data_IF_293551426871
#
_entry.id   IF_293551426871
#
_cell.length_a   1.000
_cell.length_b   1.000
_cell.length_c   1.000
_cell.angle_alpha   90.00
_cell.angle_beta   90.00
_cell.angle_gamma   90.00
#
_symmetry.space_group_name_H-M   'P 1'
#
loop_
_entity.id
_entity.type
_entity.pdbx_description
1 polymer ?
2 water ?
#
# COMPACT_ATOMS: atom_id res chain seq x y z
N UNK A 2 -22.78 2.72 4.34
CA UNK A 2 -23.12 2.95 5.73
C UNK A 2 -22.20 2.22 6.68
N UNK A 3 -21.59 2.97 7.61
CA UNK A 3 -21.91 4.38 7.78
C UNK A 3 -21.03 5.34 6.98
N UNK A 4 -20.00 4.84 6.30
CA UNK A 4 -19.14 5.74 5.54
C UNK A 4 -19.26 5.52 4.04
N UNK A 5 -18.74 6.47 3.27
CA UNK A 5 -18.58 6.23 1.83
C UNK A 5 -17.19 5.67 1.61
N UNK A 6 -17.13 4.39 1.26
CA UNK A 6 -15.85 3.71 1.19
C UNK A 6 -14.85 4.39 0.22
N UNK A 7 -15.29 4.81 -0.98
CA UNK A 7 -14.30 5.46 -1.86
C UNK A 7 -13.65 6.74 -1.27
N UNK A 8 -14.44 7.62 -0.67
CA UNK A 8 -13.88 8.86 -0.11
C UNK A 8 -12.93 8.58 1.05
N UNK A 9 -13.33 7.70 1.95
CA UNK A 9 -12.50 7.38 3.11
C UNK A 9 -11.24 6.66 2.64
N UNK A 10 -11.38 5.75 1.68
CA UNK A 10 -10.24 5.05 1.11
C UNK A 10 -9.21 6.04 0.58
N UNK A 11 -9.66 7.05 -0.17
CA UNK A 11 -8.71 7.97 -0.76
C UNK A 11 -8.08 8.90 0.29
N UNK A 12 -8.82 9.23 1.33
CA UNK A 12 -8.24 9.95 2.47
C UNK A 12 -7.11 9.15 3.10
N UNK A 13 -7.40 7.91 3.48
CA UNK A 13 -6.42 7.07 4.14
C UNK A 13 -5.21 6.74 3.24
N UNK A 14 -5.47 6.59 1.95
CA UNK A 14 -4.42 6.29 0.97
C UNK A 14 -3.50 7.45 0.67
N UNK A 15 -4.09 8.59 0.34
CA UNK A 15 -3.35 9.68 -0.29
C UNK A 15 -3.23 10.96 0.54
N UNK A 16 -3.96 11.02 1.66
CA UNK A 16 -3.93 12.22 2.48
C UNK A 16 -3.22 12.01 3.81
N UNK A 17 -3.60 10.95 4.52
CA UNK A 17 -3.00 10.64 5.81
C UNK A 17 -1.51 10.34 5.70
N UNK A 18 -0.75 10.74 6.73
CA UNK A 18 0.63 10.30 6.84
C UNK A 18 0.68 8.78 6.97
N UNK A 19 1.82 8.18 6.65
CA UNK A 19 1.94 6.73 6.75
C UNK A 19 1.73 6.26 8.20
N UNK A 20 2.29 6.99 9.16
CA UNK A 20 2.14 6.62 10.56
C UNK A 20 0.67 6.67 11.02
N UNK A 21 -0.05 7.72 10.63
CA UNK A 21 -1.45 7.80 10.98
C UNK A 21 -2.27 6.73 10.25
N UNK A 22 -1.90 6.40 9.01
CA UNK A 22 -2.53 5.25 8.34
C UNK A 22 -2.35 3.99 9.19
N UNK A 23 -1.13 3.74 9.66
CA UNK A 23 -0.89 2.54 10.46
C UNK A 23 -1.70 2.57 11.75
N UNK A 24 -1.80 3.73 12.37
CA UNK A 24 -2.60 3.89 13.57
C UNK A 24 -4.06 3.52 13.31
N UNK A 25 -4.63 4.13 12.28
CA UNK A 25 -6.02 3.88 11.91
C UNK A 25 -6.20 2.39 11.60
N UNK A 26 -5.31 1.85 10.79
CA UNK A 26 -5.40 0.44 10.39
C UNK A 26 -5.44 -0.48 11.61
N UNK A 27 -4.63 -0.16 12.62
CA UNK A 27 -4.52 -1.04 13.78
C UNK A 27 -5.85 -1.23 14.51
N UNK A 28 -6.80 -0.31 14.33
CA UNK A 28 -8.11 -0.42 14.94
C UNK A 28 -9.19 -0.95 14.01
N UNK A 29 -8.83 -1.28 12.77
CA UNK A 29 -9.77 -1.82 11.76
C UNK A 29 -11.15 -1.13 11.73
N UNK A 30 -11.17 0.21 11.66
CA UNK A 30 -12.50 0.85 11.65
C UNK A 30 -13.24 0.53 10.36
N UNK A 31 -14.57 0.49 10.44
CA UNK A 31 -15.40 0.28 9.25
C UNK A 31 -15.03 -1.01 8.54
N UNK A 32 -14.70 -2.04 9.31
CA UNK A 32 -14.19 -3.29 8.76
C UNK A 32 -15.22 -4.06 7.96
N UNK A 33 -16.49 -3.70 8.10
CA UNK A 33 -17.57 -4.27 7.28
C UNK A 33 -17.67 -3.60 5.91
N UNK A 34 -16.90 -2.53 5.70
CA UNK A 34 -16.89 -1.84 4.41
C UNK A 34 -15.49 -1.84 3.79
N UNK A 35 -14.49 -1.54 4.62
CA UNK A 35 -13.09 -1.49 4.18
C UNK A 35 -12.42 -2.83 4.34
N UNK A 36 -11.60 -3.17 3.35
CA UNK A 36 -10.76 -4.37 3.41
C UNK A 36 -9.38 -4.00 3.96
N UNK A 37 -9.13 -4.40 5.20
CA UNK A 37 -7.86 -4.09 5.87
C UNK A 37 -6.82 -5.21 5.76
N UNK A 38 -7.10 -6.26 5.01
CA UNK A 38 -6.17 -7.39 4.90
C UNK A 38 -4.94 -7.02 4.07
N UNK A 39 -3.82 -7.62 4.42
CA UNK A 39 -2.57 -7.38 3.71
C UNK A 39 -1.64 -8.57 3.82
N UNK A 40 -0.89 -8.84 2.76
CA UNK A 40 0.12 -9.89 2.82
C UNK A 40 1.49 -9.35 3.23
N UNK A 41 1.58 -8.06 3.52
CA UNK A 41 2.80 -7.47 4.05
C UNK A 41 4.02 -7.72 3.19
N UNK A 42 3.87 -7.53 1.89
CA UNK A 42 4.90 -7.83 0.88
C UNK A 42 5.55 -9.20 1.08
N UNK A 43 4.72 -10.23 1.22
CA UNK A 43 5.22 -11.59 1.31
C UNK A 43 5.91 -12.00 0.01
N UNK A 44 5.68 -11.24 -1.06
CA UNK A 44 6.33 -11.46 -2.34
C UNK A 44 7.75 -10.88 -2.41
N UNK A 45 8.17 -10.18 -1.37
CA UNK A 45 9.52 -9.63 -1.33
C UNK A 45 10.45 -10.54 -0.52
N UNK A 46 11.74 -10.58 -0.89
CA UNK A 46 12.71 -11.34 -0.10
C UNK A 46 13.02 -10.63 1.22
N UNK A 47 13.45 -11.39 2.23
CA UNK A 47 13.89 -10.77 3.48
C UNK A 47 15.06 -9.86 3.20
N UNK A 48 15.04 -8.68 3.80
CA UNK A 48 16.12 -7.71 3.57
C UNK A 48 16.16 -6.74 4.76
N UNK A 49 17.24 -5.94 4.88
CA UNK A 49 17.37 -5.12 6.09
C UNK A 49 16.31 -4.04 6.25
N UNK A 50 15.58 -3.74 5.18
CA UNK A 50 14.60 -2.66 5.19
C UNK A 50 13.18 -3.18 5.17
N UNK A 51 13.01 -4.50 5.15
CA UNK A 51 11.69 -5.08 4.94
C UNK A 51 10.70 -4.77 6.04
N UNK A 52 11.15 -4.82 7.29
CA UNK A 52 10.27 -4.49 8.42
C UNK A 52 9.88 -3.01 8.36
N UNK A 53 10.86 -2.13 8.10
CA UNK A 53 10.57 -0.71 7.96
C UNK A 53 9.54 -0.43 6.85
N UNK A 54 9.59 -1.24 5.80
CA UNK A 54 8.69 -1.08 4.66
C UNK A 54 7.28 -1.65 4.91
N UNK A 55 7.11 -2.45 5.96
CA UNK A 55 5.84 -3.14 6.19
C UNK A 55 4.59 -2.23 6.10
N UNK A 56 4.57 -1.05 6.76
CA UNK A 56 3.36 -0.22 6.62
C UNK A 56 3.12 0.28 5.20
N UNK A 57 4.17 0.52 4.43
CA UNK A 57 4.00 0.86 3.02
C UNK A 57 3.31 -0.28 2.27
N UNK A 58 3.70 -1.52 2.60
CA UNK A 58 3.05 -2.70 2.03
C UNK A 58 1.58 -2.76 2.41
N UNK A 59 1.30 -2.49 3.68
CA UNK A 59 -0.09 -2.46 4.15
C UNK A 59 -0.92 -1.47 3.35
N UNK A 60 -0.37 -0.27 3.12
CA UNK A 60 -1.10 0.77 2.43
C UNK A 60 -1.27 0.43 0.94
N UNK A 61 -0.28 -0.23 0.34
CA UNK A 61 -0.36 -0.66 -1.05
C UNK A 61 -1.51 -1.68 -1.24
N UNK A 62 -1.57 -2.69 -0.37
CA UNK A 62 -2.66 -3.65 -0.39
C UNK A 62 -4.00 -2.98 -0.11
N UNK A 63 -4.03 -2.03 0.83
CA UNK A 63 -5.24 -1.29 1.11
C UNK A 63 -5.76 -0.63 -0.18
N UNK A 64 -4.88 -0.02 -0.95
CA UNK A 64 -5.27 0.59 -2.20
C UNK A 64 -5.82 -0.42 -3.20
N UNK A 65 -5.04 -1.45 -3.51
CA UNK A 65 -5.47 -2.45 -4.49
C UNK A 65 -6.81 -3.07 -4.10
N UNK A 66 -6.90 -3.53 -2.85
CA UNK A 66 -8.03 -4.35 -2.44
C UNK A 66 -9.32 -3.55 -2.32
N UNK A 67 -9.21 -2.30 -1.87
CA UNK A 67 -10.42 -1.50 -1.77
C UNK A 67 -10.82 -0.91 -3.13
N UNK A 68 -9.87 -0.54 -3.98
CA UNK A 68 -10.25 -0.12 -5.32
C UNK A 68 -10.95 -1.26 -6.07
N UNK A 69 -10.47 -2.50 -5.88
CA UNK A 69 -11.15 -3.64 -6.51
C UNK A 69 -12.56 -3.84 -5.95
N UNK A 70 -12.70 -3.79 -4.63
CA UNK A 70 -14.03 -3.92 -4.02
C UNK A 70 -14.99 -2.84 -4.52
N UNK A 71 -14.44 -1.65 -4.79
CA UNK A 71 -15.23 -0.50 -5.22
C UNK A 71 -15.42 -0.41 -6.73
N UNK A 72 -14.91 -1.41 -7.45
CA UNK A 72 -14.97 -1.45 -8.92
C UNK A 72 -14.32 -0.20 -9.54
N UNK A 73 -13.19 0.20 -8.96
CA UNK A 73 -12.46 1.41 -9.36
C UNK A 73 -11.06 1.07 -9.84
N UNK A 74 -10.74 -0.22 -9.91
CA UNK A 74 -9.39 -0.65 -10.19
C UNK A 74 -9.17 -0.75 -11.69
N UNK A 75 -8.16 -0.06 -12.18
CA UNK A 75 -7.81 -0.06 -13.59
C UNK A 75 -6.34 0.32 -13.68
N UNK A 76 -5.77 0.40 -14.87
CA UNK A 76 -4.33 0.63 -14.94
C UNK A 76 -3.92 2.02 -14.46
N UNK A 77 -4.82 3.00 -14.57
CA UNK A 77 -4.52 4.34 -14.08
C UNK A 77 -4.51 4.39 -12.56
N UNK A 78 -5.53 3.83 -11.92
CA UNK A 78 -5.55 3.82 -10.46
C UNK A 78 -4.48 2.90 -9.89
N UNK A 79 -4.17 1.82 -10.61
CA UNK A 79 -3.11 0.91 -10.16
C UNK A 79 -1.78 1.67 -10.14
N UNK A 80 -1.50 2.44 -11.20
CA UNK A 80 -0.29 3.25 -11.23
C UNK A 80 -0.28 4.29 -10.11
N UNK A 81 -1.42 4.93 -9.85
CA UNK A 81 -1.48 5.90 -8.76
C UNK A 81 -1.12 5.25 -7.42
N UNK A 82 -1.64 4.05 -7.18
CA UNK A 82 -1.38 3.35 -5.93
C UNK A 82 0.08 2.86 -5.87
N UNK A 83 0.61 2.40 -7.00
CA UNK A 83 2.01 1.98 -7.06
C UNK A 83 2.95 3.17 -6.81
N UNK A 84 2.62 4.33 -7.37
CA UNK A 84 3.43 5.53 -7.17
C UNK A 84 3.34 6.00 -5.72
N UNK A 85 2.16 5.90 -5.11
CA UNK A 85 2.00 6.21 -3.70
C UNK A 85 2.87 5.29 -2.82
N UNK A 86 2.96 4.03 -3.21
CA UNK A 86 3.81 3.03 -2.56
C UNK A 86 5.28 3.42 -2.67
N UNK A 87 5.73 3.80 -3.85
CA UNK A 87 7.12 4.28 -3.99
C UNK A 87 7.38 5.48 -3.08
N UNK A 88 6.43 6.42 -3.04
CA UNK A 88 6.56 7.55 -2.12
C UNK A 88 6.67 7.12 -0.67
N UNK A 89 5.82 6.17 -0.25
CA UNK A 89 5.87 5.66 1.11
C UNK A 89 7.21 4.99 1.41
N UNK A 90 7.71 4.18 0.48
CA UNK A 90 8.99 3.50 0.68
C UNK A 90 10.12 4.52 0.80
N UNK A 91 10.14 5.53 -0.06
CA UNK A 91 11.19 6.54 0.00
C UNK A 91 11.09 7.33 1.31
N UNK A 92 9.88 7.58 1.78
CA UNK A 92 9.71 8.23 3.07
C UNK A 92 10.37 7.40 4.18
N UNK A 93 10.13 6.09 4.17
CA UNK A 93 10.73 5.19 5.16
C UNK A 93 12.26 5.18 5.08
N UNK A 94 12.81 5.27 3.88
CA UNK A 94 14.27 5.22 3.71
C UNK A 94 14.96 6.47 4.22
N UNK A 95 14.27 7.60 4.21
CA UNK A 95 14.80 8.87 4.73
C UNK A 95 16.19 9.19 4.16
N UNK A 96 16.38 8.92 2.87
CA UNK A 96 17.59 9.32 2.19
C UNK A 96 18.72 8.30 2.19
N UNK A 97 18.53 7.18 2.87
CA UNK A 97 19.56 6.13 2.89
C UNK A 97 19.66 5.50 1.50
N UNK A 98 20.85 5.55 0.92
CA UNK A 98 21.03 5.17 -0.48
C UNK A 98 20.70 3.68 -0.71
N UNK A 99 21.25 2.80 0.11
CA UNK A 99 21.01 1.37 -0.05
C UNK A 99 19.52 1.06 0.13
N UNK A 100 18.87 1.78 1.04
CA UNK A 100 17.45 1.61 1.25
C UNK A 100 16.66 2.01 0.00
N UNK A 101 17.01 3.15 -0.60
CA UNK A 101 16.34 3.62 -1.81
C UNK A 101 16.49 2.62 -2.95
N UNK A 102 17.66 2.00 -3.05
CA UNK A 102 17.88 0.99 -4.10
C UNK A 102 16.96 -0.19 -3.89
N UNK A 103 16.74 -0.57 -2.63
CA UNK A 103 15.85 -1.67 -2.34
C UNK A 103 14.40 -1.25 -2.62
N UNK A 104 14.05 -0.02 -2.26
CA UNK A 104 12.72 0.50 -2.57
C UNK A 104 12.44 0.43 -4.07
N UNK A 105 13.45 0.72 -4.89
CA UNK A 105 13.26 0.67 -6.34
C UNK A 105 12.90 -0.73 -6.81
N UNK A 106 13.47 -1.76 -6.16
CA UNK A 106 13.14 -3.13 -6.52
C UNK A 106 11.70 -3.51 -6.13
N UNK A 107 11.22 -3.00 -5.00
CA UNK A 107 9.83 -3.20 -4.61
C UNK A 107 8.90 -2.55 -5.64
N UNK A 108 9.22 -1.33 -6.03
CA UNK A 108 8.39 -0.60 -6.99
C UNK A 108 8.38 -1.31 -8.35
N UNK A 109 9.54 -1.75 -8.81
CA UNK A 109 9.62 -2.51 -10.06
C UNK A 109 8.71 -3.72 -10.00
N UNK A 110 8.74 -4.43 -8.88
CA UNK A 110 7.99 -5.66 -8.75
C UNK A 110 6.48 -5.38 -8.85
N UNK A 111 5.99 -4.32 -8.22
CA UNK A 111 4.55 -4.10 -8.29
C UNK A 111 4.17 -3.51 -9.66
N UNK A 112 5.02 -2.68 -10.26
CA UNK A 112 4.68 -2.16 -11.59
C UNK A 112 4.53 -3.30 -12.59
N UNK A 113 5.47 -4.24 -12.55
CA UNK A 113 5.45 -5.36 -13.49
C UNK A 113 4.43 -6.43 -13.14
N UNK A 114 4.31 -6.77 -11.86
CA UNK A 114 3.55 -7.96 -11.47
C UNK A 114 2.39 -7.70 -10.52
N UNK A 115 2.09 -6.43 -10.27
CA UNK A 115 1.00 -6.05 -9.40
C UNK A 115 -0.34 -6.67 -9.75
N UNK A 116 -0.60 -6.85 -11.05
CA UNK A 116 -1.85 -7.47 -11.49
C UNK A 116 -1.96 -8.93 -11.04
N UNK A 117 -0.85 -9.52 -10.58
CA UNK A 117 -0.84 -10.94 -10.26
C UNK A 117 -0.21 -11.30 -8.91
N UNK A 118 0.32 -10.33 -8.18
CA UNK A 118 1.01 -10.62 -6.92
C UNK A 118 0.09 -11.20 -5.84
N UNK A 119 -1.09 -10.62 -5.68
CA UNK A 119 -2.06 -11.12 -4.70
C UNK A 119 -2.55 -12.52 -5.09
N UNK A 120 -2.74 -12.71 -6.40
CA UNK A 120 -3.11 -14.01 -6.98
C UNK A 120 -2.13 -15.10 -6.56
N UNK A 121 -0.87 -14.71 -6.39
CA UNK A 121 0.18 -15.63 -5.96
C UNK A 121 0.41 -15.53 -4.45
#
# INVERSE_FOLDING_TARGET
MGAINAPAVTDDYLFSKSLAQFSSIRSGSPYADQLDWSSDGCSWSPDNPFGFKFLPACHRHDFGYRNYKRQARFNETSRLRIDDNFKSDLYHQCAGNWACNRTADLYYEAVRKFGASLEHHHHHH
#
